data_IF_001284766748
#
_entry.id   IF_001284766748
#
_cell.length_a   1.000
_cell.length_b   1.000
_cell.length_c   1.000
_cell.angle_alpha   90.00
_cell.angle_beta   90.00
_cell.angle_gamma   90.00
#
_symmetry.space_group_name_H-M   'P 1'
#
loop_
_entity.id
_entity.type
_entity.pdbx_description
1 polymer ?
#
# COMPACT_ATOMS: atom_id res chain seq x y z
N UNK A 1 10.05 4.89 4.40
CA UNK A 1 9.62 3.48 4.26
C UNK A 1 10.31 2.65 2.95
N UNK A 2 10.89 1.83 2.99
CA UNK A 2 11.08 1.05 1.83
C UNK A 2 10.10 -0.10 1.46
N UNK A 3 10.46 -0.72 0.51
CA UNK A 3 9.74 -2.84 0.45
C UNK A 3 10.93 -3.24 0.57
N UNK A 4 10.64 -4.72 0.73
CA UNK A 4 10.85 -5.84 0.94
C UNK A 4 10.82 -7.14 0.82
N UNK A 5 11.40 -8.51 0.11
CA UNK A 5 10.31 -9.43 0.12
C UNK A 5 10.82 -10.62 0.40
N UNK A 6 12.18 -10.67 0.89
CA UNK A 6 13.03 -11.63 1.85
C UNK A 6 13.50 -11.48 2.98
N UNK A 7 13.86 -11.90 3.78
CA UNK A 7 15.15 -12.55 5.00
C UNK A 7 15.99 -11.55 5.49
N UNK A 8 17.08 -11.73 4.27
CA UNK A 8 18.03 -11.02 4.35
C UNK A 8 18.09 -9.35 4.06
N UNK A 9 17.56 -8.80 2.83
CA UNK A 9 17.32 -7.86 2.50
C UNK A 9 16.82 -6.60 3.46
N UNK A 10 15.59 -7.54 3.92
CA UNK A 10 14.13 -7.33 5.37
C UNK A 10 15.62 -6.65 6.56
N UNK A 11 16.22 -7.57 6.66
CA UNK A 11 17.44 -7.87 8.15
C UNK A 11 18.53 -6.28 7.63
N UNK A 12 18.64 -5.90 6.56
CA UNK A 12 19.48 -4.97 6.21
C UNK A 12 19.16 -3.34 6.44
N UNK A 13 17.69 -3.48 5.73
CA UNK A 13 17.05 -2.27 5.87
C UNK A 13 16.30 -2.28 6.71
N UNK A 14 15.90 -3.18 8.13
CA UNK A 14 15.70 -3.06 9.65
C UNK A 14 16.74 -2.30 10.31
N UNK A 15 18.05 -2.98 10.03
CA UNK A 15 19.19 -2.54 10.35
C UNK A 15 20.01 -1.06 10.25
N UNK A 16 19.35 -0.11 9.02
CA UNK A 16 19.13 0.65 8.35
C UNK A 16 18.67 2.22 9.00
N UNK A 17 17.59 1.53 10.17
CA UNK A 17 16.78 2.14 10.61
C UNK A 17 15.52 2.81 9.82
N UNK A 18 15.06 2.31 9.05
CA UNK A 18 14.18 2.29 8.51
C UNK A 18 13.05 2.26 9.37
N UNK A 19 11.74 3.05 9.31
CA UNK A 19 10.56 3.17 10.02
C UNK A 19 9.85 1.67 9.75
N UNK A 20 9.20 1.97 8.38
CA UNK A 20 8.15 1.11 7.66
C UNK A 20 8.79 0.13 6.23
N UNK A 21 8.91 -1.26 6.46
CA UNK A 21 8.66 -1.87 5.44
C UNK A 21 7.54 -2.92 4.95
N UNK A 22 7.54 -2.11 3.60
CA UNK A 22 6.43 -2.73 2.61
C UNK A 22 6.34 -3.97 2.04
N UNK A 23 5.66 -5.31 2.60
CA UNK A 23 5.64 -6.27 1.18
C UNK A 23 4.62 -5.80 0.23
N UNK A 24 5.10 -5.21 -0.61
CA UNK A 24 4.22 -4.99 -1.52
C UNK A 24 3.78 -5.69 -2.80
N UNK A 25 2.52 -5.78 -3.54
CA UNK A 25 2.47 -6.44 -4.65
C UNK A 25 3.51 -5.91 -5.89
N UNK A 26 3.95 -5.45 -5.73
CA UNK A 26 5.61 -4.84 -6.77
C UNK A 26 6.48 -6.11 -6.62
N UNK A 27 6.26 -7.03 -5.78
CA UNK A 27 7.01 -8.31 -5.78
C UNK A 27 6.81 -8.87 -7.32
N UNK A 28 5.36 -8.85 -7.53
CA UNK A 28 4.69 -9.48 -9.24
C UNK A 28 5.95 -9.17 -10.10
N UNK A 29 5.79 -7.76 -9.91
CA UNK A 29 7.06 -7.53 -11.20
C UNK A 29 8.61 -7.74 -10.67
N UNK A 30 9.07 -7.49 -9.88
CA UNK A 30 10.48 -7.23 -9.33
C UNK A 30 11.26 -8.90 -8.99
N UNK A 31 9.90 -9.73 -8.35
CA UNK A 31 10.49 -11.09 -7.73
C UNK A 31 10.40 -11.82 -9.25
N UNK A 32 8.63 -11.89 -9.61
CA UNK A 32 8.15 -12.75 -10.32
C UNK A 32 8.50 -12.09 -11.57
N UNK A 33 8.47 -11.58 -12.37
CA UNK A 33 9.00 -10.94 -13.58
C UNK A 33 7.59 -10.62 -14.56
N UNK A 34 6.72 -10.69 -13.58
CA UNK A 34 5.44 -10.19 -14.52
C UNK A 34 4.99 -8.81 -14.94
N UNK A 35 4.41 -8.33 -15.88
CA UNK A 35 4.71 -6.64 -16.23
C UNK A 35 3.20 -6.29 -15.03
N UNK A 36 2.46 -6.62 -14.32
CA UNK A 36 1.85 -6.04 -13.81
C UNK A 36 1.63 -6.65 -12.23
N UNK A 37 1.14 -6.19 -11.30
CA UNK A 37 0.71 -6.53 -10.09
C UNK A 37 0.10 -7.40 -10.14
N UNK A 38 -0.88 -7.78 -10.73
CA UNK A 38 -2.24 -8.21 -11.08
C UNK A 38 -1.85 -9.70 -10.57
N UNK A 39 -1.07 -10.73 -11.11
CA UNK A 39 -0.77 -12.19 -11.27
C UNK A 39 -0.57 -12.54 -9.60
N UNK A 40 -0.04 -11.54 -8.83
CA UNK A 40 0.04 -11.74 -7.77
C UNK A 40 -0.43 -12.86 -7.00
N UNK A 41 -0.64 -13.40 -5.99
CA UNK A 41 -1.96 -14.03 -5.05
C UNK A 41 -1.26 -13.64 -3.96
N UNK A 42 -2.58 -13.90 -3.18
CA UNK A 42 -2.77 -14.23 -1.62
C UNK A 42 -1.34 -14.91 -1.02
N UNK A 43 -1.32 -15.90 -1.56
CA UNK A 43 0.01 -16.78 -0.70
C UNK A 43 1.04 -16.56 -1.03
N UNK A 44 1.35 -16.01 -2.51
CA UNK A 44 2.50 -15.34 -2.45
C UNK A 44 2.96 -14.15 -1.34
N UNK A 45 1.83 -13.27 -1.46
CA UNK A 45 2.13 -12.23 -0.43
C UNK A 45 2.28 -13.06 0.82
N UNK A 46 1.82 -13.67 1.42
CA UNK A 46 2.15 -14.51 2.90
C UNK A 46 3.36 -14.84 2.33
N UNK A 47 3.87 -15.43 2.02
CA UNK A 47 5.51 -16.52 1.84
C UNK A 47 6.51 -15.04 1.93
N UNK A 48 6.32 -14.20 0.99
CA UNK A 48 7.31 -12.69 1.27
C UNK A 48 6.79 -12.30 2.38
N UNK A 49 5.67 -11.98 2.66
CA UNK A 49 5.50 -10.79 4.27
C UNK A 49 6.00 -12.38 5.67
N UNK A 50 5.70 -13.61 5.56
CA UNK A 50 6.30 -14.24 6.71
C UNK A 50 8.22 -14.29 6.21
N UNK A 51 8.50 -13.96 5.02
CA UNK A 51 10.28 -14.31 5.26
C UNK A 51 10.79 -12.83 5.99
N UNK A 52 10.31 -11.59 5.54
CA UNK A 52 10.35 -10.35 5.91
C UNK A 52 10.12 -10.48 7.53
N UNK A 53 9.16 -10.53 8.10
CA UNK A 53 8.64 -10.57 9.64
C UNK A 53 9.77 -11.09 9.89
N UNK A 54 10.04 -12.42 9.85
CA UNK A 54 11.29 -13.08 10.42
C UNK A 54 12.57 -12.14 10.64
N UNK A 55 12.95 -11.16 9.96
CA UNK A 55 14.02 -10.55 10.19
C UNK A 55 14.08 -9.14 10.56
N UNK A 56 12.62 -9.05 10.62
CA UNK A 56 12.21 -7.81 11.65
C UNK A 56 12.17 -7.47 13.11
N UNK A 57 13.08 -6.65 13.67
CA UNK A 57 12.99 -6.43 15.05
C UNK A 57 12.21 -5.10 15.42
N UNK A 58 11.93 -4.18 14.41
CA UNK A 58 11.67 -2.85 14.91
C UNK A 58 10.92 -2.32 13.88
N UNK A 59 11.23 -2.47 12.66
CA UNK A 59 10.16 -1.46 11.72
C UNK A 59 8.92 -2.25 11.55
N UNK A 60 7.89 -1.10 11.55
CA UNK A 60 6.41 -1.79 10.88
C UNK A 60 6.40 -2.61 9.39
N UNK A 61 6.14 -3.46 9.70
CA UNK A 61 6.08 -4.76 8.16
C UNK A 61 4.24 -4.37 7.93
N UNK A 62 4.48 -4.03 6.86
CA UNK A 62 2.95 -3.23 6.06
C UNK A 62 2.76 -4.51 4.87
N UNK A 63 1.42 -4.93 4.60
CA UNK A 63 1.30 -5.90 3.63
C UNK A 63 0.00 -5.54 2.52
N UNK A 64 0.79 -5.48 1.76
CA UNK A 64 -0.47 -5.13 0.50
C UNK A 64 -1.47 -5.95 0.48
N UNK A 65 -2.67 -6.20 0.39
CA UNK A 65 -3.89 -7.23 -0.46
C UNK A 65 -3.71 -7.29 -1.47
N UNK A 66 -3.49 -7.99 -2.53
CA UNK A 66 -3.39 -7.82 -3.58
C UNK A 66 -4.45 -7.90 -4.59
N UNK A 67 -4.78 -7.73 -5.74
CA UNK A 67 -5.48 -7.46 -7.00
C UNK A 67 -6.70 -8.88 -6.77
N UNK A 68 -8.15 -8.41 -6.24
CA UNK A 68 -8.93 -9.26 -6.25
C UNK A 68 -9.11 -9.99 -4.73
N UNK A 69 -8.86 -9.45 -3.82
CA UNK A 69 -8.54 -9.72 -2.12
C UNK A 69 -9.81 -8.71 -1.70
N UNK A 70 -9.62 -7.73 -2.08
CA UNK A 70 -10.46 -6.76 -1.36
C UNK A 70 -11.72 -5.87 -1.97
N UNK A 71 -11.27 -5.92 -3.43
CA UNK A 71 -12.65 -5.25 -3.75
C UNK A 71 -13.88 -5.25 -4.24
N UNK A 72 -14.47 -5.09 -3.44
CA UNK A 72 -16.15 -5.17 -3.54
C UNK A 72 -17.15 -6.10 -3.25
N UNK A 73 -16.06 -6.64 -2.40
CA UNK A 73 -16.27 -7.65 -1.63
C UNK A 73 -15.40 -7.30 0.35
N UNK A 74 -16.60 -6.82 0.72
CA UNK A 74 -16.16 -6.82 2.07
C UNK A 74 -15.52 -7.85 3.18
N UNK A 75 -15.88 -8.53 3.10
CA UNK A 75 -15.96 -9.86 3.70
C UNK A 75 -14.92 -10.89 3.44
N UNK A 76 -14.61 -10.85 2.39
CA UNK A 76 -13.65 -11.23 1.60
C UNK A 76 -12.23 -10.58 1.96
N UNK A 77 -12.25 -8.93 2.03
CA UNK A 77 -11.65 -8.37 2.86
C UNK A 77 -10.95 -8.33 4.03
N UNK A 78 -11.71 -8.42 4.72
CA UNK A 78 -11.36 -9.20 5.97
C UNK A 78 -11.43 -10.70 6.41
N UNK A 79 -11.52 -11.33 5.41
CA UNK A 79 -11.06 -13.26 4.99
C UNK A 79 -9.37 -12.84 4.60
N UNK A 80 -8.99 -12.05 3.81
CA UNK A 80 -7.46 -11.95 3.35
C UNK A 80 -6.95 -11.49 3.98
N UNK A 81 -7.31 -10.07 4.62
CA UNK A 81 -6.71 -9.34 6.00
C UNK A 81 -6.01 -10.21 7.03
N UNK A 82 -6.80 -11.29 7.67
CA UNK A 82 -7.10 -11.67 8.73
C UNK A 82 -6.24 -13.25 8.07
N UNK A 83 -6.34 -13.70 6.86
CA UNK A 83 -5.35 -14.48 6.84
C UNK A 83 -3.79 -14.13 6.67
N UNK A 84 -3.38 -12.83 6.09
CA UNK A 84 -2.01 -11.91 5.79
C UNK A 84 -1.74 -12.14 7.51
N UNK A 85 -2.49 -11.46 8.14
CA UNK A 85 -1.99 -11.38 9.33
C UNK A 85 -1.40 -12.48 10.30
N UNK A 86 -2.51 -13.77 10.34
CA UNK A 86 -2.34 -15.03 10.98
C UNK A 86 -1.27 -15.98 10.20
N UNK A 87 -0.72 -15.76 8.94
CA UNK A 87 0.25 -16.71 8.54
C UNK A 87 1.29 -15.98 8.44
N UNK A 88 1.58 -14.40 8.48
CA UNK A 88 2.77 -14.13 8.42
C UNK A 88 2.90 -13.39 9.38
N UNK A 89 2.36 -13.20 10.30
CA UNK A 89 2.66 -11.94 11.50
C UNK A 89 2.71 -10.53 10.92
N UNK A 90 2.59 -9.96 10.02
CA UNK A 90 2.40 -8.76 9.36
C UNK A 90 1.59 -7.79 10.80
N UNK A 91 2.56 -6.52 11.11
CA UNK A 91 1.48 -5.62 12.10
C UNK A 91 0.47 -4.65 10.94
N UNK A 92 0.11 -4.59 9.57
CA UNK A 92 -1.03 -3.88 9.24
C UNK A 92 -0.90 -4.52 7.75
N UNK A 93 -2.41 -4.02 7.25
CA UNK A 93 -2.27 -4.56 5.96
C UNK A 93 -2.13 -2.77 5.25
N UNK A 94 -1.88 -2.86 3.76
CA UNK A 94 -2.12 -1.76 2.60
C UNK A 94 -3.18 -2.17 1.56
N UNK A 95 -4.15 -1.06 1.24
CA UNK A 95 -5.11 -1.30 0.55
C UNK A 95 -4.67 -0.03 -0.38
N UNK A 96 -5.78 -0.20 -1.84
CA UNK A 96 -5.51 0.77 -3.19
C UNK A 96 -7.15 1.30 -3.34
N UNK A 97 -6.83 2.39 -3.56
CA UNK A 97 -8.82 2.86 -3.60
C UNK A 97 -9.31 3.98 -2.45
N UNK A 98 -9.85 4.66 -2.49
CA UNK A 98 -10.43 5.75 -2.69
C UNK A 98 -11.85 5.15 -1.51
N UNK A 99 -12.91 6.46 -1.33
CA UNK A 99 -14.28 5.90 -0.71
C UNK A 99 -15.16 4.90 -1.50
N UNK A 100 -14.52 4.31 -2.72
CA UNK A 100 -15.28 3.10 -3.64
C UNK A 100 -14.80 1.70 -2.54
N UNK A 101 -13.69 1.75 -1.28
CA UNK A 101 -13.37 0.41 -0.45
C UNK A 101 -13.30 0.94 0.39
N UNK A 102 -14.40 1.76 1.20
CA UNK A 102 -14.34 2.25 2.32
C UNK A 102 -15.57 1.34 3.39
N UNK A 103 -16.31 0.67 2.84
CA UNK A 103 -16.77 -0.50 3.57
C UNK A 103 -16.09 -1.82 3.81
N UNK A 104 -14.85 -2.18 2.69
CA UNK A 104 -13.84 -3.08 3.32
C UNK A 104 -12.64 -2.55 4.24
N UNK A 105 -12.85 -1.51 4.24
CA UNK A 105 -11.53 -0.87 5.40
C UNK A 105 -12.45 -1.01 6.61
N UNK A 106 -13.63 -0.14 6.92
CA UNK A 106 -14.32 -0.09 8.00
C UNK A 106 -14.29 -1.32 8.67
N UNK A 107 -14.24 -2.49 7.89
CA UNK A 107 -14.77 -3.98 8.13
C UNK A 107 -13.45 -4.45 8.51
N UNK A 108 -12.65 -4.28 8.31
CA UNK A 108 -11.03 -4.68 8.72
C UNK A 108 -10.50 -4.05 9.97
N UNK A 109 -11.17 -2.72 10.20
CA UNK A 109 -10.47 -2.01 11.16
C UNK A 109 -11.59 -2.25 12.47
N UNK A 110 -12.58 -2.70 12.25
CA UNK A 110 -13.54 -3.05 13.13
C UNK A 110 -12.92 -4.66 14.03
N UNK A 111 -12.31 -5.22 12.92
CA UNK A 111 -11.51 -6.40 13.14
C UNK A 111 -9.94 -6.01 14.35
N UNK A 112 -10.17 -5.08 14.29
CA UNK A 112 -8.41 -4.78 14.96
C UNK A 112 -7.05 -4.85 14.33
N UNK A 113 -7.37 -4.82 12.83
CA UNK A 113 -6.47 -4.84 12.04
C UNK A 113 -6.02 -3.56 11.53
N UNK A 114 -4.74 -3.02 11.75
CA UNK A 114 -4.30 -1.00 11.15
C UNK A 114 -4.41 -1.19 10.22
N UNK A 115 -4.89 -0.33 9.03
CA UNK A 115 -5.26 0.00 7.69
C UNK A 115 -4.25 0.78 7.04
N UNK A 116 -3.31 0.88 6.27
CA UNK A 116 -2.81 2.14 5.23
C UNK A 116 -3.39 2.15 4.05
N UNK A 117 -3.84 3.37 4.04
CA UNK A 117 -4.70 3.28 2.31
C UNK A 117 -3.53 3.70 1.60
N UNK A 118 -3.92 3.74 -0.01
CA UNK A 118 -2.90 4.07 -0.87
C UNK A 118 -3.92 4.60 -1.99
N UNK A 119 -3.42 6.31 -2.59
CA UNK A 119 -4.26 6.48 -3.26
C UNK A 119 -3.24 7.34 -4.35
N UNK A 120 -4.04 8.04 -5.48
CA UNK A 120 -3.25 8.47 -6.57
C UNK A 120 -2.96 7.87 -7.71
N UNK A 121 -1.65 6.83 -8.16
CA UNK A 121 -1.71 5.60 -9.14
C UNK A 121 -1.95 4.91 -8.45
N UNK A 122 -3.11 4.34 -8.55
CA UNK A 122 -3.34 2.60 -8.18
C UNK A 122 -2.92 1.45 -9.00
N UNK A 123 -1.47 1.11 -8.90
CA UNK A 123 -1.31 -0.04 -9.93
C UNK A 123 -2.45 -1.06 -9.76
N UNK A 124 -2.83 -1.75 -9.01
CA UNK A 124 -4.21 -2.57 -9.55
C UNK A 124 -5.05 -2.17 -10.09
N UNK A 125 -5.52 -1.10 -10.66
CA UNK A 125 -6.42 -0.26 -11.27
C UNK A 125 -5.63 -0.16 -12.64
N UNK A 126 -4.61 -0.48 -13.58
CA UNK A 126 -3.86 -0.68 -14.51
C UNK A 126 -4.78 -0.56 -15.49
N UNK A 127 -5.58 -1.58 -15.78
CA UNK A 127 -6.69 -1.76 -17.23
C UNK A 127 -7.89 -0.87 -16.53
N UNK A 128 -8.42 -0.36 -15.96
CA UNK A 128 -9.07 0.65 -15.54
C UNK A 128 -8.56 2.22 -15.85
N UNK A 129 -7.43 2.59 -15.67
CA UNK A 129 -6.74 3.94 -16.38
C UNK A 129 -5.30 3.78 -17.45
N UNK A 130 -5.24 2.86 -17.89
CA UNK A 130 -4.94 2.15 -19.04
C UNK A 130 -3.64 3.06 -19.41
N UNK A 131 -2.81 3.63 -18.22
CA UNK A 131 -1.33 3.69 -17.79
C UNK A 131 -0.72 4.00 -16.81
N UNK A 132 0.65 3.76 -16.80
CA UNK A 132 0.94 4.59 -15.41
C UNK A 132 1.30 5.88 -14.77
N UNK A 133 0.58 6.68 -15.45
CA UNK A 133 0.61 8.46 -15.74
C UNK A 133 0.45 9.12 -14.32
N UNK A 134 1.62 10.25 -14.01
CA UNK A 134 1.25 10.97 -12.68
C UNK A 134 -0.62 11.71 -12.85
N UNK A 135 -1.26 11.40 -12.12
CA UNK A 135 -2.12 11.74 -11.07
C UNK A 135 -2.65 12.38 -10.70
N UNK A 136 -4.45 13.38 -10.82
CA UNK A 136 -4.44 14.95 -10.03
C UNK A 136 -3.95 15.77 -10.97
N UNK A 137 -3.60 15.90 -11.99
CA UNK A 137 -3.11 16.91 -12.66
C UNK A 137 -3.85 17.93 -13.46
N UNK A 138 -5.27 16.85 -13.15
CA UNK A 138 -7.02 18.31 -13.57
C UNK A 138 -7.05 18.62 -12.09
N UNK A 139 -8.10 19.85 -11.72
CA UNK A 139 -8.57 20.22 -10.64
C UNK A 139 -9.45 19.21 -10.20
N UNK A 140 -10.43 18.36 -10.91
CA UNK A 140 -11.23 17.33 -10.58
C UNK A 140 -10.99 16.30 -9.84
N UNK A 141 -9.83 16.14 -10.64
CA UNK A 141 -9.13 14.79 -9.79
C UNK A 141 -8.26 15.29 -8.59
N UNK A 142 -7.73 15.96 -8.67
CA UNK A 142 -7.10 16.72 -7.53
C UNK A 142 -7.92 16.64 -6.12
N UNK A 143 -9.32 17.06 -6.40
CA UNK A 143 -10.24 17.44 -5.58
C UNK A 143 -10.82 16.22 -4.96
N UNK A 144 -11.12 15.11 -6.25
CA UNK A 144 -11.57 13.44 -5.59
C UNK A 144 -10.23 13.28 -4.86
N UNK A 145 -9.06 13.24 -4.97
CA UNK A 145 -8.05 12.72 -4.22
C UNK A 145 -8.07 13.58 -2.64
N UNK A 146 -8.83 14.95 -2.37
CA UNK A 146 -8.24 15.41 -1.28
C UNK A 146 -9.72 14.89 -0.81
N UNK A 147 -10.72 14.69 -1.50
CA UNK A 147 -11.74 13.68 -0.58
C UNK A 147 -11.31 12.57 -0.37
N UNK A 148 -11.27 11.98 -1.30
CA UNK A 148 -10.76 10.28 -0.21
C UNK A 148 -9.88 9.99 0.46
N UNK A 149 -8.58 10.81 0.39
CA UNK A 149 -7.57 11.37 1.94
C UNK A 149 -8.89 11.18 2.62
N UNK A 150 -8.82 12.80 2.78
CA UNK A 150 -10.08 12.65 4.39
C UNK A 150 -10.96 11.76 5.01
N UNK A 151 -11.40 11.26 3.77
CA UNK A 151 -12.61 9.77 3.91
C UNK A 151 -11.90 8.72 4.47
N UNK A 152 -10.55 8.39 4.02
CA UNK A 152 -9.61 7.63 4.46
C UNK A 152 -9.21 7.38 5.94
N UNK A 153 -9.08 8.63 6.27
CA UNK A 153 -8.83 9.61 7.84
C UNK A 153 -10.02 9.23 8.36
N UNK A 154 -11.11 9.93 8.24
CA UNK A 154 -12.65 9.96 8.82
C UNK A 154 -12.54 8.64 9.56
N UNK A 155 -12.65 7.88 8.56
CA UNK A 155 -12.52 5.96 9.22
C UNK A 155 -12.19 5.22 10.02
N UNK A 156 -10.68 5.67 9.68
CA UNK A 156 -9.18 5.23 11.15
C UNK A 156 -8.43 4.86 10.02
N UNK A 157 -8.15 5.20 8.44
CA UNK A 157 -6.99 4.60 8.20
C UNK A 157 -5.33 5.31 8.93
N UNK A 158 -4.63 4.73 8.88
CA UNK A 158 -3.35 5.09 9.97
C UNK A 158 -2.18 6.07 9.42
N UNK A 159 -2.39 5.92 8.44
CA UNK A 159 -0.88 6.08 6.86
C UNK A 159 -1.75 6.21 5.73
N UNK A 160 -1.66 7.18 5.06
CA UNK A 160 -1.74 7.23 3.62
C UNK A 160 -0.38 7.20 2.68
N UNK A 161 -0.42 6.36 1.42
CA UNK A 161 0.33 6.44 0.41
C UNK A 161 -0.01 7.20 -0.38
N UNK A 162 0.68 8.14 -1.39
CA UNK A 162 0.11 9.09 -1.80
C UNK A 162 1.10 8.80 -3.62
N UNK A 163 0.66 8.11 -4.33
CA UNK A 163 2.52 7.61 -5.37
C UNK A 163 1.62 8.77 -6.35
N UNK A 164 2.65 8.40 -7.53
CA UNK A 164 2.85 10.01 -8.60
C UNK A 164 1.54 10.85 -8.99
N UNK A 165 1.37 11.66 -6.83
CA UNK A 165 1.10 12.88 -7.18
C UNK A 165 1.70 14.15 -7.69
N UNK A 166 1.11 15.69 -8.25
CA UNK A 166 2.00 16.81 -7.79
C UNK A 166 2.66 16.61 -6.61
N UNK A 167 3.59 17.47 -6.56
CA UNK A 167 4.28 17.50 -5.29
C UNK A 167 3.61 19.25 -4.38
N UNK A 168 2.80 19.85 -5.05
CA UNK A 168 2.36 21.04 -5.08
C UNK A 168 0.86 20.63 -3.99
N UNK A 169 0.47 19.11 -4.55
CA UNK A 169 -0.92 19.00 -4.26
C UNK A 169 -0.17 18.02 -2.73
N UNK A 170 0.69 17.44 -2.43
CA UNK A 170 1.38 16.30 -1.62
C UNK A 170 1.99 17.17 -0.52
N UNK A 171 2.33 18.55 -0.75
CA UNK A 171 2.47 19.66 0.25
C UNK A 171 1.50 19.86 1.33
N UNK A 172 0.24 20.10 0.55
CA UNK A 172 -1.16 20.82 0.73
C UNK A 172 -1.96 19.18 1.97
N UNK A 173 -1.32 17.88 1.19
CA UNK A 173 -1.74 16.95 2.25
C UNK A 173 -1.10 17.28 3.77
N UNK A 174 -0.05 17.46 3.23
CA UNK A 174 0.94 17.71 4.98
C UNK A 174 0.56 18.75 5.71
N UNK A 175 -0.15 19.61 5.42
CA UNK A 175 -0.30 21.14 6.02
C UNK A 175 -1.66 20.25 6.51
N UNK A 176 -2.77 19.88 5.79
CA UNK A 176 -4.36 19.68 6.20
C UNK A 176 -4.70 18.25 6.71
N UNK A 177 -3.66 17.41 6.78
CA UNK A 177 -3.91 16.32 7.61
C UNK A 177 -2.85 15.89 8.74
N UNK A 178 -3.03 15.01 9.67
CA UNK A 178 -2.75 14.51 11.19
C UNK A 178 -1.84 12.97 10.19
N UNK A 179 -2.08 12.46 9.51
CA UNK A 179 -1.68 11.13 8.60
C UNK A 179 0.29 11.39 9.08
N UNK A 180 0.71 10.29 9.67
CA UNK A 180 1.96 9.49 8.28
C UNK A 180 1.66 9.41 7.15
N UNK A 181 2.26 11.07 6.29
CA UNK A 181 2.32 10.46 4.74
C UNK A 181 3.72 10.06 4.23
N UNK A 182 3.45 8.86 3.60
CA UNK A 182 5.16 8.56 3.39
C UNK A 182 4.84 8.43 2.25
N UNK A 183 5.64 9.71 1.99
CA UNK A 183 6.20 9.53 0.62
C UNK A 183 6.70 8.01 -0.21
N UNK A 184 6.55 7.81 -1.23
CA UNK A 184 6.80 5.98 -1.74
C UNK A 184 7.99 6.60 -2.25
N UNK A 185 8.94 5.55 -1.90
CA UNK A 185 10.46 6.25 -2.78
C UNK A 185 10.47 5.76 -4.33
N UNK A 186 9.98 6.27 -4.62
CA UNK A 186 9.37 6.88 -6.60
C UNK A 186 10.47 7.69 -6.39
N UNK A 187 10.57 8.63 -6.02
CA UNK A 187 11.53 10.32 -6.15
C UNK A 187 12.97 9.24 -6.42
N UNK A 188 13.55 8.43 -6.02
CA UNK A 188 14.69 7.82 -6.06
C UNK A 188 15.19 6.41 -7.05
N UNK A 189 13.90 6.03 -7.16
CA UNK A 189 14.38 4.09 -7.99
C UNK A 189 14.06 5.11 -9.71
N UNK A 190 13.48 5.78 -9.87
CA UNK A 190 13.55 6.24 -11.42
C UNK A 190 15.19 6.63 -11.97
N UNK A 191 15.84 6.60 -11.39
CA UNK A 191 17.36 6.06 -12.22
C UNK A 191 17.78 4.89 -12.57
N UNK A 192 16.69 3.40 -12.74
CA UNK A 192 16.75 2.44 -13.10
C UNK A 192 15.95 2.45 -14.81
N UNK A 193 16.35 3.17 -15.64
CA UNK A 193 15.94 3.02 -16.67
C UNK A 193 16.87 1.88 -17.54
N UNK A 194 15.88 0.77 -17.88
CA UNK A 194 16.54 0.29 -19.61
C UNK A 194 16.01 1.08 -20.33
#
# INVERSE_FOLDING_TARGET
>A
MLTSYDYTMAKIIDDSGIDVILVGDSASNVMAGHETTLPITLDQMIYHASSVVRAVKRSLVVVDLPFGTYQGNSKEALNSSIKIMKESGAHAVKMEGGSEISESIQRILTAGIPVMGHLGLTPQSIYKFGTYTVRAKQKEEANKLISDAKHLESIGCFALVLEKVPSSLAKKFRKLYQFLLLESVLEKMLMVKY
#
